data_IF_725605476215
#
_entry.id   IF_725605476215
#
_cell.length_a   1.000
_cell.length_b   1.000
_cell.length_c   1.000
_cell.angle_alpha   90.00
_cell.angle_beta   90.00
_cell.angle_gamma   90.00
#
_symmetry.space_group_name_H-M   'P 1'
#
loop_
_entity.id
_entity.type
_entity.pdbx_description
1 polymer ?
#
# COMPACT_ATOMS: atom_id res chain seq x y z
N UNK A 1 12.98 -4.08 7.63
CA UNK A 1 12.92 -3.01 6.96
C UNK A 1 13.70 -2.15 6.07
N UNK A 2 14.26 -2.24 4.84
CA UNK A 2 15.25 -2.04 3.70
C UNK A 2 14.65 -0.62 2.80
N UNK A 3 15.01 -0.02 2.96
CA UNK A 3 14.51 0.98 1.85
C UNK A 3 15.70 0.99 1.00
N UNK A 4 16.72 0.11 0.28
CA UNK A 4 17.49 0.18 -0.31
C UNK A 4 17.24 0.36 -1.81
N UNK A 5 15.87 -0.18 -2.30
CA UNK A 5 15.78 -0.65 -3.50
C UNK A 5 14.70 0.61 -4.23
N UNK A 6 14.53 1.63 -3.50
CA UNK A 6 13.97 2.87 -4.11
C UNK A 6 14.55 4.55 -3.74
N UNK A 7 14.56 5.14 -4.26
CA UNK A 7 14.58 6.55 -4.27
C UNK A 7 13.76 7.01 -2.98
N UNK A 8 14.44 8.30 -1.94
CA UNK A 8 13.64 9.19 -1.28
C UNK A 8 13.03 10.15 -2.60
N UNK A 9 11.98 10.30 -2.50
CA UNK A 9 11.17 11.63 -2.78
C UNK A 9 10.46 12.49 -2.10
N UNK A 10 10.60 13.57 -1.64
CA UNK A 10 10.39 14.30 -1.17
C UNK A 10 10.46 16.02 -1.54
N UNK A 11 8.54 16.48 -1.66
CA UNK A 11 8.70 17.64 -2.69
C UNK A 11 7.37 18.04 -1.59
N UNK A 12 7.00 19.19 -2.14
CA UNK A 12 5.66 19.94 -0.78
C UNK A 12 4.69 19.52 -1.01
N UNK A 13 4.06 18.68 -2.17
CA UNK A 13 2.98 18.03 -2.01
C UNK A 13 2.86 16.73 -2.57
N UNK A 14 4.76 15.74 -2.60
CA UNK A 14 4.11 14.25 -2.98
C UNK A 14 5.74 14.21 -1.98
N UNK A 15 5.55 12.90 -1.73
CA UNK A 15 6.21 12.18 -0.31
C UNK A 15 6.18 10.31 -0.78
N UNK A 16 7.25 10.08 -1.40
CA UNK A 16 7.21 8.33 -1.67
C UNK A 16 8.83 7.83 -0.89
N UNK A 17 8.35 6.55 -0.10
CA UNK A 17 9.44 5.84 0.20
C UNK A 17 9.16 4.22 -0.03
N UNK A 18 9.98 3.30 -0.28
CA UNK A 18 9.60 2.34 -0.44
C UNK A 18 10.60 1.17 0.68
N UNK A 19 10.34 0.20 0.72
CA UNK A 19 10.54 -1.11 1.71
C UNK A 19 10.12 -1.98 1.41
N UNK A 20 11.97 -3.10 1.29
CA UNK A 20 11.59 -4.10 1.03
C UNK A 20 11.07 -5.19 2.13
N UNK A 21 10.30 -5.91 2.27
CA UNK A 21 9.88 -6.61 3.03
C UNK A 21 10.32 -8.07 3.18
N UNK A 22 10.80 -8.81 4.03
CA UNK A 22 11.35 -10.03 4.56
C UNK A 22 10.45 -11.40 3.68
N UNK A 23 9.05 -11.02 3.59
CA UNK A 23 7.91 -12.41 2.99
C UNK A 23 6.79 -11.19 2.13
N UNK A 24 5.94 -12.28 1.93
CA UNK A 24 4.80 -12.15 1.06
C UNK A 24 3.62 -12.17 2.10
N UNK A 25 3.77 -12.31 3.48
CA UNK A 25 2.58 -12.20 4.53
C UNK A 25 2.15 -10.70 4.80
N UNK A 26 1.53 -10.24 3.77
CA UNK A 26 1.26 -8.96 4.70
C UNK A 26 0.05 -9.11 4.70
N UNK A 27 -0.55 -7.66 6.15
CA UNK A 27 -2.48 -7.96 6.30
C UNK A 27 -2.31 -6.32 6.84
N UNK A 28 -3.58 -5.79 6.68
CA UNK A 28 -3.86 -4.61 7.15
C UNK A 28 -4.31 -3.85 5.89
N UNK A 29 -3.74 -2.42 5.93
CA UNK A 29 -4.51 -1.85 4.95
C UNK A 29 -6.34 -0.90 4.93
N UNK A 30 -6.40 0.05 5.28
CA UNK A 30 -7.89 0.29 4.74
C UNK A 30 -8.13 1.73 4.62
N UNK A 31 -9.73 1.78 4.37
CA UNK A 31 -10.67 1.21 4.55
C UNK A 31 -11.12 0.87 3.19
N UNK A 32 -10.68 -0.82 2.60
CA UNK A 32 -10.90 -1.32 1.79
C UNK A 32 -11.61 -2.46 1.53
N UNK A 33 -12.55 -2.99 0.49
CA UNK A 33 -12.76 -4.61 0.35
C UNK A 33 -11.70 -5.00 -0.05
N UNK A 34 -11.17 -5.98 0.86
CA UNK A 34 -10.27 -7.32 0.96
C UNK A 34 -10.70 -8.41 0.81
N UNK A 35 -10.55 -9.08 -1.20
CA UNK A 35 -11.34 -10.36 -1.32
C UNK A 35 -10.87 -11.73 -0.45
N UNK A 36 -9.35 -11.23 0.16
CA UNK A 36 -8.33 -12.30 1.03
C UNK A 36 -8.22 -11.39 2.12
N UNK A 37 -7.60 -12.13 3.12
CA UNK A 37 -7.35 -11.37 4.43
C UNK A 37 -5.74 -11.27 3.88
N UNK A 38 -4.91 -12.06 3.56
CA UNK A 38 -3.77 -11.47 3.25
C UNK A 38 -3.31 -11.18 1.77
N UNK A 39 -2.86 -10.05 1.46
CA UNK A 39 -2.65 -9.26 0.51
C UNK A 39 -1.80 -9.69 -0.80
N UNK A 40 -2.68 -10.10 -1.66
CA UNK A 40 -1.55 -9.97 -3.10
C UNK A 40 -0.46 -8.74 -3.32
N UNK A 41 0.63 -9.40 -3.27
CA UNK A 41 1.96 -8.79 -3.78
C UNK A 41 2.03 -8.47 -5.14
N UNK A 42 1.36 -8.91 -6.31
CA UNK A 42 1.38 -8.95 -7.47
C UNK A 42 0.92 -7.64 -8.00
N UNK A 43 1.66 -6.56 -8.05
CA UNK A 43 1.35 -4.82 -8.48
C UNK A 43 0.08 -4.34 -7.91
N UNK A 44 0.29 -4.64 -7.06
CA UNK A 44 -1.41 -3.73 -6.25
C UNK A 44 -1.12 -2.47 -5.88
N UNK A 45 -1.90 -1.15 -6.23
CA UNK A 45 -2.34 -0.29 -5.28
C UNK A 45 -3.31 0.10 -4.48
N UNK A 46 -3.57 0.40 -3.75
CA UNK A 46 -4.85 0.40 -1.99
C UNK A 46 -4.85 1.87 -1.88
N UNK A 47 -5.47 2.96 -2.76
CA UNK A 47 -5.60 4.38 -2.41
C UNK A 47 -6.33 4.72 -0.89
N UNK A 48 -5.69 5.57 0.38
CA UNK A 48 -6.31 5.95 1.04
C UNK A 48 -6.80 7.13 1.15
N UNK A 49 -7.81 7.31 1.20
CA UNK A 49 -8.64 8.93 1.39
C UNK A 49 -10.09 8.39 1.85
N UNK A 50 -10.53 8.80 2.87
CA UNK A 50 -11.82 8.88 3.60
C UNK A 50 -12.74 9.75 2.41
N UNK A 51 -13.68 8.11 2.16
CA UNK A 51 -14.42 8.92 0.65
C UNK A 51 -15.85 8.13 1.09
N UNK A 52 -17.13 8.67 1.04
CA UNK A 52 -18.61 7.74 0.78
C UNK A 52 -18.47 6.98 -0.27
N UNK A 53 -18.43 6.38 -0.15
CA UNK A 53 -18.94 5.03 -1.40
C UNK A 53 -18.78 3.86 -1.42
N UNK A 54 -19.77 2.96 -2.15
CA UNK A 54 -19.98 1.61 -2.16
C UNK A 54 -18.69 0.62 -2.05
N UNK A 55 -18.86 -0.29 -1.47
CA UNK A 55 -17.59 -1.23 -0.98
C UNK A 55 -17.54 -1.90 -2.59
N UNK A 56 -17.26 -1.66 -3.21
CA UNK A 56 -16.76 -1.76 -4.68
C UNK A 56 -15.17 -3.10 -4.31
N UNK A 57 -15.07 -3.53 -4.92
CA UNK A 57 -14.27 -4.66 -4.66
C UNK A 57 -13.70 -5.41 -6.25
#
# INVERSE_FOLDING_TARGET
FDTTLGPLVFADQYLQLSAKLPSHNIYGLGEHVHQTFRHDTNWRTWPIFTRDAFPNG
#
